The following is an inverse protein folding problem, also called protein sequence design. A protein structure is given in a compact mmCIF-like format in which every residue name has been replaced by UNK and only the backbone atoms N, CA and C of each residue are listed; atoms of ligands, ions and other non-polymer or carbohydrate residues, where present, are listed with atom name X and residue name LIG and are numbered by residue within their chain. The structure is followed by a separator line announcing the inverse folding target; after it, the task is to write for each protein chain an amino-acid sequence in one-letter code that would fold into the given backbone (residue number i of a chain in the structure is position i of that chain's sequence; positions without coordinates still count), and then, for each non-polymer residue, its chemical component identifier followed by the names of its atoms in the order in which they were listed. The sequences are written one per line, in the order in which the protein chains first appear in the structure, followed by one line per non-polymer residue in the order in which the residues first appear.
data_IF_753350405992
#
_entry.id   IF_753350405992
#
_cell.length_a   1.000
_cell.length_b   1.000
_cell.length_c   1.000
_cell.angle_alpha   90.00
_cell.angle_beta   90.00
_cell.angle_gamma   90.00
#
_symmetry.space_group_name_H-M   'P 1'
#
loop_
_entity.id
_entity.type
_entity.pdbx_description
1 polymer ?
#
# COMPACT_ATOMS: atom_id res chain seq x y z
N UNK A 1 -5.28 -25.81 -5.54
CA UNK A 1 -4.35 -26.72 -6.37
C UNK A 1 -5.11 -26.64 -7.96
N UNK A 2 -6.49 -26.69 -8.19
CA UNK A 2 -7.38 -26.60 -9.45
C UNK A 2 -6.94 -25.10 -10.38
N UNK A 3 -6.73 -24.25 -9.10
CA UNK A 3 -6.89 -22.60 -10.19
C UNK A 3 -5.22 -22.66 -10.49
N UNK A 4 -4.29 -23.02 -9.85
CA UNK A 4 -3.26 -22.95 -10.44
C UNK A 4 -2.77 -23.50 -11.98
N UNK A 5 -3.48 -24.65 -11.77
CA UNK A 5 -3.51 -26.11 -13.43
C UNK A 5 -3.97 -24.64 -14.59
N UNK A 6 -5.17 -24.21 -13.99
CA UNK A 6 -5.94 -23.22 -15.31
C UNK A 6 -4.94 -22.38 -15.25
N UNK A 7 -4.25 -21.53 -14.62
CA UNK A 7 -3.44 -20.64 -14.81
C UNK A 7 -1.99 -20.82 -15.57
N UNK A 8 -1.59 -22.48 -15.49
CA UNK A 8 -0.85 -23.17 -16.34
C UNK A 8 -1.16 -23.17 -17.63
N UNK A 9 -2.53 -23.90 -18.21
CA UNK A 9 -3.21 -24.01 -19.28
C UNK A 9 -3.14 -22.72 -20.03
N UNK A 10 -3.91 -21.69 -19.22
CA UNK A 10 -4.05 -20.56 -19.44
C UNK A 10 -2.84 -19.87 -20.19
N UNK A 11 -1.13 -20.06 -19.98
CA UNK A 11 -0.32 -19.54 -20.01
C UNK A 11 0.17 -19.65 -21.14
N UNK A 12 0.08 -21.28 -20.78
CA UNK A 12 0.76 -22.31 -22.00
C UNK A 12 -0.23 -21.82 -24.01
N UNK A 13 -1.76 -21.45 -23.14
CA UNK A 13 -2.34 -21.03 -25.15
C UNK A 13 -2.09 -19.76 -25.22
N UNK A 14 -1.53 -18.97 -24.48
CA UNK A 14 -1.23 -17.39 -24.27
C UNK A 14 -0.02 -17.84 -25.15
N UNK A 15 0.54 -18.29 -25.00
CA UNK A 15 2.42 -18.44 -25.13
C UNK A 15 2.87 -17.21 -23.80
N UNK A 16 2.39 -17.30 -22.80
CA UNK A 16 3.16 -16.01 -22.14
C UNK A 16 3.84 -16.95 -20.81
N UNK A 17 4.25 -16.12 -19.73
CA UNK A 17 5.42 -17.00 -18.93
C UNK A 17 4.88 -16.61 -17.65
N UNK A 18 3.68 -15.18 -17.26
CA UNK A 18 3.41 -15.21 -15.68
C UNK A 18 1.93 -14.19 -16.88
N UNK A 19 1.34 -13.81 -15.58
CA UNK A 19 -0.02 -13.02 -16.03
C UNK A 19 0.41 -11.86 -14.99
N UNK A 20 -0.21 -10.59 -14.75
CA UNK A 20 -0.20 -9.44 -14.22
C UNK A 20 -1.52 -9.35 -13.67
N UNK A 21 -1.91 -9.34 -12.96
CA UNK A 21 -2.96 -8.18 -12.01
C UNK A 21 -2.39 -7.41 -10.96
N UNK A 22 -3.59 -5.97 -11.78
CA UNK A 22 -3.76 -4.95 -11.67
C UNK A 22 -4.62 -4.29 -10.58
N UNK A 23 -4.43 -4.52 -9.52
CA UNK A 23 -5.80 -3.97 -8.28
C UNK A 23 -5.84 -2.34 -7.88
N UNK A 24 -6.28 -1.93 -8.55
CA UNK A 24 -6.91 -0.61 -7.36
C UNK A 24 -7.38 0.03 -6.80
N UNK A 25 -7.25 0.82 -6.15
CA UNK A 25 -8.44 1.15 -4.94
C UNK A 25 -8.83 0.15 -4.05
N UNK A 26 -7.96 -0.87 -3.58
CA UNK A 26 -8.27 -1.99 -2.83
C UNK A 26 -8.29 -1.44 -1.24
N UNK A 27 -8.19 -0.26 -0.75
CA UNK A 27 -8.72 0.18 0.33
C UNK A 27 -9.78 0.81 0.69
N UNK A 28 -10.66 1.08 -0.44
CA UNK A 28 -12.12 1.86 -0.66
C UNK A 28 -12.78 1.37 0.12
N UNK A 29 -13.01 0.02 -0.17
CA UNK A 29 -14.53 -1.14 0.43
C UNK A 29 -13.53 -1.40 1.72
N UNK A 30 -13.54 -1.12 3.07
CA UNK A 30 -13.32 -1.62 4.01
C UNK A 30 -13.52 -3.15 4.57
N UNK A 31 -14.73 -3.52 3.97
CA UNK A 31 -15.45 -4.64 4.17
C UNK A 31 -15.07 -5.40 3.10
N UNK A 32 -14.90 -5.72 2.26
CA UNK A 32 -14.15 -6.41 0.86
C UNK A 32 -12.91 -6.52 0.81
N UNK A 33 -12.03 -5.48 1.65
CA UNK A 33 -10.64 -5.11 1.26
C UNK A 33 -9.61 -6.49 2.10
N UNK A 34 -10.64 -7.05 3.20
CA UNK A 34 -9.66 -8.31 3.99
C UNK A 34 -10.01 -9.55 2.67
N UNK A 35 -11.40 -9.58 2.20
CA UNK A 35 -11.63 -10.76 1.51
C UNK A 35 -10.63 -10.93 0.00
N UNK A 36 -10.11 -9.55 -0.40
CA UNK A 36 -9.57 -9.32 -1.70
C UNK A 36 -8.05 -9.81 -1.18
N UNK A 37 -7.85 -9.36 0.37
CA UNK A 37 -6.02 -10.27 0.59
C UNK A 37 -6.15 -11.13 0.62
N UNK A 38 -7.15 -11.76 1.37
CA UNK A 38 -7.46 -13.33 1.61
C UNK A 38 -6.89 -14.05 0.41
N UNK A 39 -7.79 -13.57 -0.61
CA UNK A 39 -8.24 -14.09 -2.20
C UNK A 39 -6.40 -13.84 -2.52
N UNK A 40 -5.72 -12.99 -2.32
CA UNK A 40 -4.48 -12.83 -3.17
C UNK A 40 -3.58 -14.22 -2.37
N UNK A 41 -3.78 -13.84 -0.71
CA UNK A 41 -2.78 -15.16 -0.35
C UNK A 41 -3.14 -16.20 -0.38
N UNK A 42 -4.51 -16.86 -0.85
CA UNK A 42 -4.93 -18.12 -0.92
C UNK A 42 -4.40 -18.25 -2.34
N UNK A 43 -4.90 -17.56 -3.18
CA UNK A 43 -4.79 -18.32 -4.64
C UNK A 43 -3.82 -17.64 -5.67
N UNK A 44 -2.99 -16.20 -5.05
CA UNK A 44 -2.34 -15.63 -6.21
C UNK A 44 -1.00 -15.86 -5.93
N UNK A 45 -0.39 -17.14 -4.91
CA UNK A 45 0.96 -17.21 -4.64
C UNK A 45 1.68 -18.20 -5.55
N UNK A 46 1.22 -18.27 -6.68
CA UNK A 46 1.91 -18.93 -7.83
C UNK A 46 3.22 -17.86 -8.67
N UNK A 47 4.20 -18.54 -8.49
CA UNK A 47 5.50 -17.96 -9.48
C UNK A 47 5.38 -17.16 -11.02
N UNK A 48 4.30 -17.56 -11.29
CA UNK A 48 3.49 -17.32 -12.43
C UNK A 48 2.63 -16.13 -12.50
N UNK A 49 2.23 -15.62 -11.29
CA UNK A 49 1.32 -14.68 -11.08
C UNK A 49 2.24 -13.55 -10.52
N UNK A 50 2.13 -12.14 -11.17
CA UNK A 50 2.66 -11.23 -9.96
C UNK A 50 1.10 -10.30 -10.17
N UNK A 51 1.04 -9.87 -8.72
CA UNK A 51 -0.07 -8.61 -8.42
C UNK A 51 0.66 -7.71 -7.92
N UNK A 52 0.35 -6.22 -8.18
CA UNK A 52 0.33 -5.04 -8.27
C UNK A 52 -0.82 -4.61 -7.65
N UNK A 53 -0.79 -3.95 -6.24
CA UNK A 53 -1.84 -3.17 -5.59
C UNK A 53 -1.62 -1.95 -4.96
N UNK A 54 -2.64 -0.95 -5.30
CA UNK A 54 -2.20 0.30 -4.82
C UNK A 54 -3.03 0.24 -3.75
N UNK A 55 -2.79 1.31 -2.72
CA UNK A 55 -3.56 1.63 -1.64
C UNK A 55 -2.87 2.43 -0.49
N UNK A 56 -3.71 2.78 1.13
CA UNK A 56 -3.25 2.98 2.01
C UNK A 56 -2.78 1.74 2.55
N UNK A 57 -1.11 1.52 2.97
CA UNK A 57 -1.24 0.28 4.55
C UNK A 57 -1.74 0.94 5.54
N UNK A 58 -1.81 1.79 5.40
CA UNK A 58 -2.60 2.09 7.21
C UNK A 58 -4.08 1.24 7.05
N UNK A 59 -5.02 1.73 5.98
CA UNK A 59 -6.21 0.96 6.08
C UNK A 59 -6.04 -0.41 5.63
N UNK A 60 -5.02 -0.98 5.01
CA UNK A 60 -5.23 -2.41 5.03
C UNK A 60 -4.72 -2.91 6.43
N UNK A 61 -3.92 -2.19 7.69
CA UNK A 61 -3.56 -2.37 8.23
C UNK A 61 -4.82 -2.46 9.58
N UNK A 62 -5.54 -1.56 9.50
CA UNK A 62 -6.96 -1.39 10.23
C UNK A 62 -8.03 -2.35 10.17
N UNK A 63 -7.93 -2.39 8.61
CA UNK A 63 -9.30 -3.49 8.17
C UNK A 63 -8.73 -5.13 8.55
N UNK A 64 -7.56 -5.17 8.94
CA UNK A 64 -6.79 -6.56 9.23
C UNK A 64 -7.13 -6.89 10.32
N UNK A 65 -7.10 -5.53 11.38
CA UNK A 65 -6.95 -5.40 13.32
C UNK A 65 -8.72 -5.45 12.94
N UNK A 66 -9.72 -4.90 12.53
CA UNK A 66 -10.97 -5.05 12.96
C UNK A 66 -11.53 -6.45 12.27
N UNK A 67 -10.83 -6.91 11.60
CA UNK A 67 -11.24 -8.62 10.66
C UNK A 67 -10.85 -9.39 12.06
N UNK A 68 -9.58 -9.35 13.05
CA UNK A 68 -9.37 -9.99 13.91
C UNK A 68 -9.73 -9.43 15.24
N UNK A 69 -10.59 -8.49 15.28
CA UNK A 69 -10.79 -7.99 16.38
C UNK A 69 -12.65 -8.64 16.25
N UNK A 70 -13.26 -8.99 15.38
CA UNK A 70 -14.23 -9.48 14.86
C UNK A 70 -14.19 -11.19 16.06
N UNK A 71 -13.20 -11.88 15.83
CA UNK A 71 -12.66 -13.08 16.72
C UNK A 71 -12.84 -13.00 17.92
N UNK A 72 -12.63 -11.85 18.83
CA UNK A 72 -12.62 -11.70 19.84
C UNK A 72 -14.02 -11.36 20.36
N UNK A 73 -15.51 -12.72 20.53
CA UNK A 73 -16.58 -12.12 20.34
C UNK A 73 -16.40 -11.28 22.18
N UNK A 74 -17.92 -10.64 22.07
CA UNK A 74 -17.71 -9.33 23.18
C UNK A 74 -17.94 -10.19 24.65
N UNK A 75 -18.60 -11.62 24.52
CA UNK A 75 -18.77 -12.57 25.87
C UNK A 75 -17.15 -13.07 26.14
N UNK A 76 -16.43 -13.23 24.59
CA UNK A 76 -15.15 -13.75 24.82
C UNK A 76 -14.29 -12.33 26.23
N UNK A 77 -14.31 -11.33 25.62
CA UNK A 77 -13.36 -10.09 25.94
C UNK A 77 -14.49 -9.54 27.65
N UNK A 78 -15.35 -9.86 28.16
CA UNK A 78 -16.51 -9.52 29.27
C UNK A 78 -15.76 -10.85 29.98
N UNK A 79 -15.69 -12.24 29.49
CA UNK A 79 -15.28 -13.21 30.88
C UNK A 79 -13.66 -13.38 30.75
N UNK A 80 -12.95 -12.81 30.19
CA UNK A 80 -11.72 -13.17 30.27
C UNK A 80 -10.87 -11.36 30.90
N UNK A 81 -11.73 -9.97 30.55
CA UNK A 81 -11.30 -9.06 31.16
C UNK A 81 -12.81 -8.75 32.13
N UNK A 82 -12.73 -8.92 33.20
CA UNK A 82 -13.46 -9.21 33.98
C UNK A 82 -13.08 -7.44 35.14
N UNK A 83 -14.17 -7.10 35.50
CA UNK A 83 -14.40 -5.22 36.27
C UNK A 83 -13.20 -5.59 37.23
N UNK A 84 -12.00 -6.22 36.92
CA UNK A 84 -10.79 -6.58 38.29
C UNK A 84 -9.76 -5.25 37.69
N UNK A 85 -9.02 -5.05 38.56
CA UNK A 85 -7.88 -3.94 38.44
C UNK A 85 -6.94 -4.86 37.54
N UNK A 86 -7.48 -5.64 36.95
CA UNK A 86 -6.55 -6.26 35.74
C UNK A 86 -6.83 -5.88 34.48
N UNK A 87 -8.39 -6.10 34.53
CA UNK A 87 -8.72 -5.81 32.86
C UNK A 87 -7.99 -4.88 32.02
N UNK A 88 -7.41 -3.68 32.58
CA UNK A 88 -6.62 -2.81 31.29
C UNK A 88 -5.64 -3.89 30.80
N UNK A 89 -4.78 -4.36 32.18
CA UNK A 89 -3.83 -5.01 31.31
C UNK A 89 -3.84 -5.82 30.56
N UNK A 90 -4.98 -6.55 30.42
CA UNK A 90 -5.77 -7.94 29.83
C UNK A 90 -6.21 -7.04 28.61
N UNK A 91 -6.60 -6.06 28.25
CA UNK A 91 -7.17 -5.30 27.29
C UNK A 91 -5.83 -4.58 26.21
N UNK A 92 -4.63 -4.13 26.94
CA UNK A 92 -3.82 -3.80 26.49
C UNK A 92 -3.29 -4.80 25.99
N UNK A 93 -2.79 -6.09 26.78
CA UNK A 93 -2.46 -7.50 26.13
C UNK A 93 -3.15 -8.26 24.61
N UNK A 94 -4.16 -7.54 24.57
CA UNK A 94 -5.30 -8.50 23.64
C UNK A 94 -4.79 -6.88 22.37
N UNK A 95 -4.95 -5.90 22.84
CA UNK A 95 -4.42 -4.78 21.49
C UNK A 95 -2.99 -5.15 20.73
N UNK A 96 -2.10 -5.46 21.68
CA UNK A 96 -0.58 -6.00 21.43
C UNK A 96 -0.30 -6.90 20.49
N UNK A 97 -1.43 -7.96 20.99
CA UNK A 97 -1.30 -9.12 19.97
C UNK A 97 -1.77 -9.44 18.86
N UNK A 98 -3.18 -7.92 18.37
CA UNK A 98 -4.03 -7.89 17.56
C UNK A 98 -2.62 -7.04 16.46
N UNK A 99 -2.29 -6.29 16.88
CA UNK A 99 -1.08 -5.24 16.20
C UNK A 99 -0.12 -5.94 15.93
N UNK A 100 0.84 -7.19 16.90
CA UNK A 100 1.45 -8.18 16.16
C UNK A 100 1.14 -9.05 15.20
N UNK A 101 -0.39 -9.35 15.13
CA UNK A 101 -1.27 -10.40 14.01
C UNK A 101 -1.10 -9.79 12.82
N UNK A 102 -1.64 -8.02 12.86
CA UNK A 102 -1.91 -7.26 11.73
C UNK A 102 -0.27 -7.23 10.79
N UNK A 103 0.97 -6.91 11.79
CA UNK A 103 2.17 -6.49 11.71
C UNK A 103 2.54 -8.06 10.51
N UNK A 104 2.08 -8.92 11.25
CA UNK A 104 2.56 -10.11 10.85
C UNK A 104 2.33 -10.31 9.37
N UNK A 105 0.41 -10.81 9.52
CA UNK A 105 -0.03 -10.37 8.12
C UNK A 105 -0.03 -9.61 7.32
N UNK A 106 1.23 -8.43 7.38
CA UNK A 106 1.34 -7.66 6.12
C UNK A 106 2.57 -7.82 5.49
N UNK A 107 3.13 -8.79 6.61
CA UNK A 107 4.50 -9.17 6.32
C UNK A 107 4.60 -9.47 5.39
N UNK A 108 3.94 -11.36 6.05
CA UNK A 108 3.51 -12.12 4.93
C UNK A 108 2.94 -12.06 3.38
N UNK A 109 2.19 -10.75 3.52
CA UNK A 109 1.56 -10.65 2.17
C UNK A 109 1.81 -9.55 1.29
N UNK A 110 2.32 -8.53 2.06
CA UNK A 110 3.35 -7.83 1.44
C UNK A 110 4.58 -7.50 1.99
N UNK A 111 5.75 -8.25 1.46
CA UNK A 111 6.73 -8.03 1.96
C UNK A 111 7.61 -6.79 1.94
N UNK A 112 8.20 -5.93 2.87
CA UNK A 112 8.99 -4.74 2.96
C UNK A 112 9.62 -4.14 1.55
N UNK A 113 10.35 -5.41 0.97
CA UNK A 113 11.09 -5.16 -0.06
C UNK A 113 9.88 -5.29 -1.59
N UNK A 114 8.79 -5.12 -1.42
CA UNK A 114 8.00 -5.27 -2.95
C UNK A 114 7.30 -3.73 -2.37
N UNK A 115 7.13 -3.19 -1.42
CA UNK A 115 6.32 -2.29 -1.43
C UNK A 115 7.57 -0.85 -1.87
N UNK A 116 6.35 -0.52 -2.90
CA UNK A 116 6.83 1.12 -3.18
C UNK A 116 5.72 2.56 -2.73
N UNK A 117 6.62 3.26 -1.63
CA UNK A 117 5.86 4.31 -0.75
C UNK A 117 5.98 5.43 -2.06
N UNK A 118 4.56 5.90 -2.54
CA UNK A 118 4.65 6.57 -3.00
C UNK A 118 4.55 7.88 -2.23
N UNK A 119 5.76 8.33 -1.80
CA UNK A 119 5.78 9.54 -0.81
C UNK A 119 4.88 10.93 -1.76
N UNK A 120 4.52 11.59 -0.87
CA UNK A 120 3.72 12.78 -1.55
C UNK A 120 4.84 14.01 -2.08
N UNK A 121 5.01 13.54 -3.48
CA UNK A 121 5.90 14.21 -4.22
C UNK A 121 5.80 15.89 -3.91
N UNK A 122 4.64 16.25 -3.76
CA UNK A 122 3.93 17.75 -4.03
C UNK A 122 4.45 18.35 -2.72
N UNK A 123 4.63 17.79 -1.56
CA UNK A 123 5.03 18.21 -0.13
C UNK A 123 7.26 17.86 -0.44
N UNK A 124 7.28 16.97 -1.05
CA UNK A 124 8.61 16.67 -1.14
C UNK A 124 9.06 18.35 -1.79
N UNK A 125 8.73 18.40 -3.32
CA UNK A 125 8.67 19.14 -3.91
C UNK A 125 8.45 20.68 -3.82
N UNK A 126 6.98 21.24 -2.60
CA UNK A 126 7.40 22.43 -1.96
C UNK A 126 8.62 22.53 -0.91
N UNK A 127 8.56 21.31 -0.31
CA UNK A 127 9.96 21.17 1.40
C UNK A 127 10.86 21.80 0.27
N UNK A 128 11.41 21.15 -0.70
CA UNK A 128 12.65 21.57 -1.54
C UNK A 128 12.78 23.06 -2.12
N UNK A 129 11.46 23.53 -2.54
CA UNK A 129 11.43 24.62 -3.35
C UNK A 129 12.22 26.03 -2.01
N UNK A 130 11.44 25.49 -0.88
CA UNK A 130 11.40 26.34 0.12
C UNK A 130 13.17 26.56 0.99
N UNK A 131 13.50 25.61 1.15
CA UNK A 131 14.53 25.04 0.78
C UNK A 131 15.82 25.65 -0.05
N UNK A 132 15.82 25.66 -1.14
CA UNK A 132 16.65 25.90 -2.23
C UNK A 132 16.27 27.83 -2.08
N UNK A 133 15.40 27.72 -2.26
CA UNK A 133 14.81 29.72 -2.20
C UNK A 133 16.02 30.31 -0.74
N UNK A 134 16.20 29.86 0.28
CA UNK A 134 16.51 30.24 1.29
C UNK A 134 18.58 30.22 1.52
N UNK A 135 18.69 29.14 0.58
CA UNK A 135 20.05 28.95 0.48
C UNK A 135 20.88 29.03 -1.08
N UNK A 136 21.83 29.61 -1.35
CA UNK A 136 22.07 29.46 -2.31
C UNK A 136 23.59 28.48 -2.42
N UNK A 137 23.18 27.11 -1.99
CA UNK A 137 24.46 26.57 -2.20
C UNK A 137 24.05 25.82 -3.42
N UNK A 138 25.12 26.08 -4.29
CA UNK A 138 24.98 25.51 -6.05
C UNK A 138 25.23 24.26 -6.18
N UNK A 139 25.78 23.48 -4.83
CA UNK A 139 26.35 22.37 -4.54
C UNK A 139 25.92 20.80 -4.19
N UNK A 140 24.78 20.94 -4.00
CA UNK A 140 23.75 19.66 -4.12
C UNK A 140 23.36 19.42 -5.16
N UNK A 141 23.27 18.36 -5.12
CA UNK A 141 22.74 17.54 -6.47
C UNK A 141 21.56 17.19 -6.62
N UNK A 142 21.11 17.67 -7.47
CA UNK A 142 19.72 17.67 -8.00
C UNK A 142 18.76 16.63 -7.96
N UNK A 143 17.80 16.74 -7.23
CA UNK A 143 16.99 15.02 -6.66
C UNK A 143 16.36 15.26 -8.07
N UNK A 144 16.64 14.07 -8.67
CA UNK A 144 16.70 13.28 -9.84
C UNK A 144 15.44 14.49 -10.96
N UNK A 145 15.84 14.05 -11.73
CA UNK A 145 14.92 15.02 -13.07
C UNK A 145 14.43 13.45 -13.89
N UNK A 146 13.00 13.75 -13.83
CA UNK A 146 12.05 12.66 -14.71
C UNK A 146 11.52 13.22 -15.89
N UNK A 147 12.17 13.05 -17.14
CA UNK A 147 11.84 13.58 -18.31
C UNK A 147 10.60 12.47 -18.51
N UNK A 148 10.08 13.39 -19.07
CA UNK A 148 8.22 12.78 -20.14
C UNK A 148 8.81 13.10 -21.73
N UNK A 149 8.71 12.37 -22.59
CA UNK A 149 8.95 12.00 -23.72
C UNK A 149 7.39 12.18 -24.34
N UNK A 150 6.72 13.25 -25.12
CA UNK A 150 5.87 13.16 -25.89
C UNK A 150 6.00 12.37 -26.92
N UNK A 151 4.35 11.82 -27.68
CA UNK A 151 4.48 11.34 -28.74
C UNK A 151 5.40 12.02 -30.42
N UNK A 152 4.98 13.44 -30.26
CA UNK A 152 5.77 14.50 -31.00
C UNK A 152 7.74 14.48 -30.65
N UNK A 153 7.88 14.03 -30.15
CA UNK A 153 9.50 13.75 -29.73
C UNK A 153 9.94 14.65 -28.89
N UNK A 154 8.90 15.69 -28.43
CA UNK A 154 9.56 16.65 -27.27
C UNK A 154 9.73 15.65 -25.98
N UNK A 155 10.59 16.49 -25.38
CA UNK A 155 10.69 15.83 -24.04
C UNK A 155 11.00 17.48 -23.15
N UNK A 156 9.73 17.12 -21.67
CA UNK A 156 9.73 18.17 -20.80
C UNK A 156 10.00 17.58 -19.56
N UNK A 157 11.05 18.03 -18.78
CA UNK A 157 10.82 17.27 -17.00
C UNK A 157 9.69 17.84 -16.74
N UNK A 158 9.27 16.37 -15.64
CA UNK A 158 8.74 16.59 -15.21
C UNK A 158 8.28 17.44 -14.17
N UNK A 159 9.04 18.29 -13.76
CA UNK A 159 9.24 19.25 -12.41
C UNK A 159 8.22 20.46 -13.42
N UNK A 160 8.91 20.89 -14.73
CA UNK A 160 8.53 22.16 -15.71
C UNK A 160 6.55 21.64 -15.61
N UNK A 161 6.38 20.44 -16.26
CA UNK A 161 5.01 19.99 -16.19
C UNK A 161 4.15 20.33 -14.76
N UNK A 162 4.54 20.16 -13.71
CA UNK A 162 4.13 20.20 -12.58
C UNK A 162 3.66 21.76 -12.50
N UNK A 163 5.24 22.29 -12.18
CA UNK A 163 4.78 24.46 -12.16
C UNK A 163 4.05 24.76 -13.26
N UNK A 164 3.61 24.14 -14.04
CA UNK A 164 2.74 24.99 -15.18
C UNK A 164 1.14 24.24 -14.83
N UNK A 165 1.34 23.45 -13.76
CA UNK A 165 -0.62 22.62 -13.76
C UNK A 165 -0.40 23.28 -12.50
N UNK A 166 0.71 23.19 -11.47
CA UNK A 166 0.25 24.09 -10.03
C UNK A 166 0.04 25.76 -10.22
N UNK A 167 0.81 26.31 -11.22
CA UNK A 167 0.86 27.44 -10.99
C UNK A 167 -1.00 27.76 -11.70
N UNK A 168 -1.41 27.19 -12.21
CA UNK A 168 -3.22 26.90 -12.65
C UNK A 168 -3.99 26.74 -11.34
N UNK A 169 -3.52 26.52 -10.39
CA UNK A 169 -4.21 25.36 -9.26
C UNK A 169 -4.41 26.91 -7.79
N UNK A 170 -2.84 27.50 -8.08
CA UNK A 170 -2.94 28.25 -7.23
C UNK A 170 -3.34 29.76 -7.27
N UNK A 171 -4.43 30.05 -8.15
CA UNK A 171 -4.91 31.06 -9.16
C UNK A 171 -6.34 30.83 -8.32
N UNK A 172 -7.02 30.11 -7.88
CA UNK A 172 -8.17 29.61 -6.75
C UNK A 172 -8.30 29.28 -5.54
#
# INVERSE_FOLDING_TARGET
RRFHEYINVALSILKKKSLLFILDDCDVNIEKTFEILETIRLYFTSPQIIVVMTGDANLYGMTIRQNYWKFFEKDFLEKECDNSASADRKRAAYRKMVNRLETQYLQKMIKPEYRILLDNVYEKYRYNRIITNQGKDKNKAEPYSVTIRFSNGATKDLRVIYEDIFSYLDVI
#
